data_IF_808135226055
#
_entry.id   IF_808135226055
#
_cell.length_a   1.000
_cell.length_b   1.000
_cell.length_c   1.000
_cell.angle_alpha   90.00
_cell.angle_beta   90.00
_cell.angle_gamma   90.00
#
_symmetry.space_group_name_H-M   'P 1'
#
loop_
_entity.id
_entity.type
_entity.pdbx_description
1 polymer ?
#
# COMPACT_ATOMS: atom_id res chain seq x y z
N UNK A 1 -13.86 13.47 4.87
CA UNK A 1 -14.38 14.36 2.91
C UNK A 1 -15.69 13.70 2.83
N UNK A 2 -16.50 15.03 1.92
CA UNK A 2 -17.46 15.16 1.53
C UNK A 2 -17.82 14.00 0.57
N UNK A 3 -17.97 13.22 -0.19
CA UNK A 3 -17.60 12.46 -1.33
C UNK A 3 -18.76 12.98 -2.40
N UNK A 4 -19.79 13.96 -1.88
CA UNK A 4 -20.34 14.52 -3.12
C UNK A 4 -20.03 16.25 -3.23
N UNK A 5 -19.29 16.69 -2.69
CA UNK A 5 -18.10 17.90 -2.85
C UNK A 5 -17.43 17.80 -3.69
N UNK A 6 -17.42 18.47 -4.95
CA UNK A 6 -16.27 18.50 -6.06
C UNK A 6 -15.20 18.57 -5.55
N UNK A 7 -14.56 19.93 -4.44
CA UNK A 7 -13.65 20.46 -4.54
C UNK A 7 -12.73 19.41 -3.62
N UNK A 8 -13.55 18.92 -2.81
CA UNK A 8 -12.77 17.55 -1.83
C UNK A 8 -12.51 16.33 -2.87
N UNK A 9 -13.13 16.20 -3.37
CA UNK A 9 -13.01 15.08 -4.03
C UNK A 9 -11.42 15.50 -5.24
N UNK A 10 -11.41 16.50 -5.73
CA UNK A 10 -10.43 17.03 -6.64
C UNK A 10 -8.90 17.19 -5.95
N UNK A 11 -9.69 17.59 -4.55
CA UNK A 11 -8.33 17.26 -3.77
C UNK A 11 -7.42 15.88 -3.47
N UNK A 12 -8.37 14.77 -3.58
CA UNK A 12 -7.62 13.46 -3.68
C UNK A 12 -7.04 12.84 -5.34
N UNK A 13 -7.66 13.79 -6.30
CA UNK A 13 -7.48 13.46 -7.32
C UNK A 13 -5.86 12.92 -7.73
N UNK A 14 -4.85 13.52 -7.35
CA UNK A 14 -3.64 13.23 -7.35
C UNK A 14 -2.83 11.75 -6.80
N UNK A 15 -4.03 11.54 -5.62
CA UNK A 15 -3.17 10.18 -5.10
C UNK A 15 -4.19 9.51 -6.09
N UNK A 16 -4.86 9.53 -6.71
CA UNK A 16 -6.07 8.67 -7.93
C UNK A 16 -5.40 8.26 -8.64
N UNK A 17 -4.28 9.48 -9.30
CA UNK A 17 -4.19 9.60 -10.79
C UNK A 17 -2.80 8.20 -10.44
N UNK A 18 -2.05 9.15 -9.47
CA UNK A 18 -1.26 7.96 -9.15
C UNK A 18 -1.04 6.22 -8.73
N UNK A 19 -2.46 6.17 -8.46
CA UNK A 19 -2.74 4.84 -8.30
C UNK A 19 -3.29 4.27 -9.30
N UNK A 20 -3.69 4.98 -10.38
CA UNK A 20 -3.84 4.28 -11.52
C UNK A 20 -3.12 4.36 -12.36
N UNK A 21 -2.17 5.15 -12.50
CA UNK A 21 -0.23 4.86 -13.06
C UNK A 21 -0.23 3.32 -13.10
N UNK A 22 -0.05 3.27 -11.11
CA UNK A 22 0.50 2.57 -10.61
C UNK A 22 -0.26 1.10 -11.16
N UNK A 23 -1.19 1.11 -10.62
CA UNK A 23 -2.05 -0.66 -10.86
C UNK A 23 -2.96 -0.74 -12.28
N UNK A 24 -3.17 0.46 -13.24
CA UNK A 24 -4.38 0.01 -13.79
C UNK A 24 -3.75 0.07 -15.43
N UNK A 25 -2.69 0.02 -15.78
CA UNK A 25 -1.75 -0.24 -17.07
C UNK A 25 -2.43 -1.28 -17.50
N UNK A 26 -2.68 -2.71 -16.58
CA UNK A 26 -2.83 -3.79 -17.53
C UNK A 26 -4.30 -4.42 -16.66
N UNK A 27 -4.79 -3.77 -16.10
CA UNK A 27 -6.08 -4.25 -15.27
C UNK A 27 -7.55 -2.63 -15.24
N UNK A 28 -8.84 -3.35 -15.33
CA UNK A 28 -10.17 -2.34 -15.43
C UNK A 28 -9.37 -1.52 -13.73
N UNK A 29 -9.38 -0.05 -13.58
CA UNK A 29 -8.95 0.49 -12.23
C UNK A 29 -10.43 0.82 -11.68
N UNK A 30 -10.29 0.91 -10.31
CA UNK A 30 -11.60 1.82 -9.79
C UNK A 30 -11.04 2.18 -8.38
N UNK A 31 -11.16 3.52 -8.08
CA UNK A 31 -11.06 3.62 -7.10
C UNK A 31 -12.30 4.47 -6.14
N UNK A 32 -12.89 3.86 -4.95
CA UNK A 32 -14.31 4.23 -4.54
C UNK A 32 -13.94 5.37 -3.86
N UNK A 33 -15.01 6.82 -3.79
CA UNK A 33 -14.65 8.26 -3.39
C UNK A 33 -15.43 7.34 -1.43
N UNK A 34 -14.65 7.46 -0.68
CA UNK A 34 -14.97 7.50 0.74
C UNK A 34 -14.72 8.47 1.55
N UNK A 35 -15.58 8.82 2.58
CA UNK A 35 -15.15 9.28 4.00
C UNK A 35 -13.75 9.28 4.49
N UNK A 36 -12.98 10.23 4.30
CA UNK A 36 -11.91 10.04 4.87
C UNK A 36 -11.40 10.55 6.32
N UNK A 37 -10.76 10.39 7.08
CA UNK A 37 -10.46 10.87 8.44
C UNK A 37 -8.66 11.79 8.17
N UNK A 38 -8.63 12.63 8.94
CA UNK A 38 -7.58 13.57 9.03
C UNK A 38 -6.53 12.67 9.69
N UNK A 39 -5.21 13.03 9.14
CA UNK A 39 -3.60 12.62 9.75
C UNK A 39 -4.13 12.94 11.19
N UNK A 40 -4.42 14.05 11.64
CA UNK A 40 -4.31 14.91 13.24
C UNK A 40 -5.31 13.44 13.67
N UNK A 41 -6.32 13.47 13.36
CA UNK A 41 -7.07 12.08 13.81
C UNK A 41 -6.59 10.90 14.49
N UNK A 42 -5.05 10.52 13.74
CA UNK A 42 -4.34 9.08 14.08
C UNK A 42 -3.21 9.51 14.96
N UNK A 43 -3.22 11.04 15.53
CA UNK A 43 -1.96 10.91 16.62
C UNK A 43 -2.32 12.11 17.67
N UNK A 44 -3.59 13.18 17.29
CA UNK A 44 -4.20 14.02 18.54
C UNK A 44 -4.99 13.42 19.35
N UNK A 45 -5.97 12.17 18.68
CA UNK A 45 -6.82 11.58 19.30
C UNK A 45 -6.64 10.05 19.54
N UNK A 46 -7.40 9.54 20.92
CA UNK A 46 -6.97 8.55 21.39
C UNK A 46 -7.01 6.90 20.61
N UNK A 47 -6.96 5.75 20.10
CA UNK A 47 -7.36 4.70 19.52
C UNK A 47 -8.80 4.82 19.57
N UNK A 48 -9.51 4.86 20.61
CA UNK A 48 -11.10 4.57 20.74
C UNK A 48 -11.67 5.82 20.12
N UNK A 49 -11.60 6.82 20.09
CA UNK A 49 -11.83 7.99 19.08
C UNK A 49 -11.34 8.08 17.73
N UNK A 50 -10.72 7.93 17.08
CA UNK A 50 -10.14 7.87 15.52
C UNK A 50 -10.59 6.38 15.27
N UNK A 51 -10.59 5.22 16.19
CA UNK A 51 -11.44 4.46 15.63
C UNK A 51 -12.87 4.10 15.03
N UNK A 52 -13.44 5.09 15.79
CA UNK A 52 -15.20 5.24 15.53
C UNK A 52 -14.69 5.66 14.02
N UNK A 53 -14.36 6.75 13.73
CA UNK A 53 -14.19 8.15 13.07
C UNK A 53 -14.20 6.86 11.24
N UNK A 54 -12.87 6.16 11.60
CA UNK A 54 -12.37 5.18 11.01
C UNK A 54 -13.33 4.24 10.62
N UNK A 55 -14.34 3.78 11.65
CA UNK A 55 -15.47 2.87 11.19
C UNK A 55 -16.26 3.86 10.57
N UNK A 56 -16.86 4.57 10.18
CA UNK A 56 -17.65 5.77 9.60
C UNK A 56 -16.66 5.25 7.81
N UNK A 57 -15.74 5.59 8.01
CA UNK A 57 -14.98 5.26 6.69
C UNK A 57 -15.07 3.76 5.74
N UNK A 58 -14.82 2.90 6.59
CA UNK A 58 -14.11 1.57 6.46
C UNK A 58 -15.86 1.43 5.88
N UNK A 59 -17.10 1.63 6.38
CA UNK A 59 -18.37 1.17 6.28
C UNK A 59 -18.77 1.94 4.48
N UNK A 60 -18.40 3.09 4.19
CA UNK A 60 -18.21 3.68 3.23
C UNK A 60 -17.22 2.11 1.84
N UNK A 61 -16.41 2.32 1.99
CA UNK A 61 -15.19 1.35 1.36
C UNK A 61 -15.77 0.12 1.62
N UNK A 62 -16.28 -1.00 2.64
CA UNK A 62 -17.14 -2.07 2.73
C UNK A 62 -18.53 -2.09 1.46
N UNK A 63 -19.02 -0.97 1.78
CA UNK A 63 -20.39 -0.76 0.87
C UNK A 63 -19.91 -0.66 -0.86
N UNK A 64 -18.86 0.41 -0.87
CA UNK A 64 -18.36 0.15 -2.71
C UNK A 64 -17.47 -1.22 -3.01
N UNK A 65 -17.04 -2.03 -2.01
CA UNK A 65 -16.65 -3.19 -2.36
C UNK A 65 -17.74 -4.67 -2.72
N UNK A 66 -18.29 -4.28 -2.17
CA UNK A 66 -19.64 -5.09 -1.97
C UNK A 66 -20.13 -5.17 -3.21
N UNK A 67 -20.58 -3.25 -3.78
CA UNK A 67 -21.16 -3.23 -4.65
C UNK A 67 -20.73 -3.66 -6.08
N UNK A 68 -18.79 -3.31 -5.91
CA UNK A 68 -18.28 -3.94 -6.77
C UNK A 68 -18.22 -5.27 -7.22
N UNK A 69 -17.62 -6.08 -5.99
CA UNK A 69 -18.04 -7.49 -6.47
C UNK A 69 -19.31 -8.47 -6.94
N UNK A 70 -20.66 -8.11 -6.18
CA UNK A 70 -22.21 -7.63 -7.13
C UNK A 70 -22.47 -7.61 -8.04
N UNK A 71 -21.71 -6.07 -8.49
CA UNK A 71 -22.01 -5.66 -9.97
C UNK A 71 -21.73 -5.14 -10.93
N UNK A 72 -20.41 -5.16 -10.73
CA UNK A 72 -19.50 -4.31 -11.55
C UNK A 72 -17.85 -5.51 -11.98
N UNK A 73 -17.73 -6.48 -10.70
CA UNK A 73 -16.17 -7.03 -10.98
C UNK A 73 -17.29 -8.50 -12.04
N UNK A 74 -17.72 -8.75 -12.12
CA UNK A 74 -18.34 -10.05 -13.18
C UNK A 74 -17.74 -11.06 -12.79
N UNK A 75 -17.12 -11.48 -11.90
CA UNK A 75 -16.51 -12.61 -11.90
C UNK A 75 -14.72 -12.24 -11.69
N UNK A 76 -14.42 -11.55 -12.59
CA UNK A 76 -12.93 -11.28 -12.77
C UNK A 76 -12.24 -12.11 -11.48
N UNK A 77 -10.68 -12.16 -11.63
CA UNK A 77 -10.14 -11.96 -10.69
C UNK A 77 -9.80 -10.51 -10.18
N UNK A 78 -8.95 -10.15 -9.18
CA UNK A 78 -9.17 -8.79 -8.68
C UNK A 78 -7.60 -8.68 -7.82
N UNK A 79 -7.18 -7.43 -7.56
CA UNK A 79 -6.07 -7.26 -6.81
C UNK A 79 -7.44 -5.33 -6.05
N UNK A 80 -6.42 -5.91 -4.46
CA UNK A 80 -6.89 -4.50 -3.61
C UNK A 80 -5.24 -4.00 -3.36
N UNK A 81 -5.46 -2.84 -3.48
CA UNK A 81 -4.08 -1.83 -3.31
C UNK A 81 -4.61 -0.28 -2.33
N UNK A 82 -3.53 0.06 -1.41
CA UNK A 82 -3.77 1.22 -0.56
C UNK A 82 -3.12 1.27 0.01
N UNK A 83 -2.72 2.63 -0.01
CA UNK A 83 -1.55 3.33 0.74
C UNK A 83 -1.87 3.93 2.22
N UNK A 84 -1.54 4.23 3.34
CA UNK A 84 -1.98 4.24 4.65
C UNK A 84 -3.25 3.92 5.66
N UNK A 85 -3.70 4.97 5.28
CA UNK A 85 -5.56 4.54 5.59
C UNK A 85 -5.84 3.37 4.82
N UNK A 86 -5.30 3.70 3.25
CA UNK A 86 -5.86 2.87 2.52
C UNK A 86 -5.42 1.54 2.67
N UNK A 87 -4.19 1.59 3.10
CA UNK A 87 -3.74 0.20 3.29
C UNK A 87 -4.31 -0.54 4.81
N UNK A 88 -4.92 0.20 5.44
CA UNK A 88 -5.72 -0.07 6.69
C UNK A 88 -6.80 -0.95 6.21
N UNK A 89 -7.85 0.54 5.15
CA UNK A 89 -8.84 -0.35 4.49
C UNK A 89 -8.74 -2.05 4.10
N UNK A 90 -7.60 -2.20 2.72
CA UNK A 90 -7.89 -2.97 2.69
C UNK A 90 -7.47 -4.50 3.06
N UNK A 91 -6.64 -3.89 4.44
CA UNK A 91 -6.54 -4.74 5.90
C UNK A 91 -7.83 -5.58 6.42
N UNK A 92 -8.45 -4.76 6.41
CA UNK A 92 -9.94 -4.72 6.96
C UNK A 92 -10.97 -5.59 5.89
N UNK A 93 -11.24 -4.93 4.67
CA UNK A 93 -11.52 -5.67 3.64
C UNK A 93 -10.87 -7.17 3.70
N UNK A 94 -9.47 -7.75 3.53
CA UNK A 94 -9.32 -8.99 4.11
C UNK A 94 -9.82 -9.58 4.89
N UNK A 95 -10.19 -8.83 6.51
CA UNK A 95 -10.70 -9.58 7.95
C UNK A 95 -11.97 -9.48 7.59
N UNK A 96 -12.67 -8.64 7.25
CA UNK A 96 -14.03 -8.90 7.41
C UNK A 96 -15.01 -8.87 6.18
N UNK A 97 -15.13 -9.13 4.74
CA UNK A 97 -15.09 -9.10 3.39
C UNK A 97 -14.93 -10.27 2.82
N UNK A 98 -13.87 -10.90 2.92
CA UNK A 98 -13.78 -12.54 2.13
C UNK A 98 -14.00 -13.33 3.08
N UNK A 99 -14.71 -14.53 1.78
CA UNK A 99 -14.86 -15.45 1.83
C UNK A 99 -14.40 -16.16 1.01
N UNK A 100 -14.15 -18.01 0.71
CA UNK A 100 -13.58 -18.54 0.10
C UNK A 100 -13.69 -18.31 -1.56
N UNK A 101 -14.85 -17.39 -2.02
CA UNK A 101 -15.11 -17.60 -3.15
C UNK A 101 -14.74 -16.40 -4.05
N UNK A 102 -14.42 -15.23 -3.03
CA UNK A 102 -13.91 -14.18 -3.30
C UNK A 102 -12.51 -13.91 -2.92
N UNK A 103 -12.19 -14.81 -1.74
CA UNK A 103 -11.13 -14.85 -2.16
C UNK A 103 -10.02 -15.85 -2.92
N UNK A 104 -10.54 -17.08 -3.43
CA UNK A 104 -10.05 -18.01 -4.32
C UNK A 104 -9.98 -17.15 -5.92
N UNK A 105 -10.31 -15.50 -5.61
CA UNK A 105 -10.17 -14.61 -7.16
C UNK A 105 -9.52 -13.48 -6.53
N UNK A 106 -8.51 -13.49 -5.74
CA UNK A 106 -7.53 -11.99 -5.57
C UNK A 106 -6.27 -12.82 -5.87
N UNK A 107 -6.14 -12.03 -6.26
CA UNK A 107 -4.10 -12.24 -6.81
C UNK A 107 -3.62 -11.94 -6.34
N UNK A 108 -3.62 -10.43 -5.63
CA UNK A 108 -2.47 -10.25 -4.47
C UNK A 108 -3.46 -8.92 -4.26
N UNK A 109 -3.16 -8.49 -2.60
CA UNK A 109 -3.41 -7.33 -1.79
C UNK A 109 -2.45 -6.35 -1.58
N UNK A 110 -1.91 -5.59 -1.84
CA UNK A 110 -0.73 -4.30 -1.61
C UNK A 110 -1.50 -3.42 -0.30
N UNK A 111 -1.68 -3.70 0.96
CA UNK A 111 -1.87 -2.46 2.13
C UNK A 111 -0.05 -1.89 2.44
N UNK A 112 0.05 -1.03 1.64
CA UNK A 112 1.76 -0.26 1.74
C UNK A 112 1.48 0.89 2.84
N UNK A 113 2.41 1.00 3.46
CA UNK A 113 2.63 2.14 4.32
C UNK A 113 1.40 1.81 5.90
N UNK A 114 1.66 0.43 6.37
CA UNK A 114 0.65 0.55 7.44
C UNK A 114 1.35 -0.74 8.05
N UNK A 115 0.90 -0.99 9.37
CA UNK A 115 1.70 -1.91 9.97
C UNK A 115 0.58 -3.20 10.54
N UNK A 116 1.46 -4.55 10.23
CA UNK A 116 0.30 -5.47 10.87
C UNK A 116 1.10 -6.37 11.75
N UNK A 117 -0.26 -6.65 12.86
CA UNK A 117 0.80 -6.96 13.82
C UNK A 117 0.63 -8.57 13.93
N UNK A 118 1.11 -9.23 14.96
CA UNK A 118 1.21 -10.94 14.97
C UNK A 118 -0.05 -11.25 15.40
N UNK A 119 -1.02 -10.59 16.30
CA UNK A 119 -2.46 -11.18 16.42
C UNK A 119 -3.38 -10.80 14.99
N UNK A 120 -3.10 -10.12 14.39
CA UNK A 120 -3.91 -10.04 13.14
C UNK A 120 -3.59 -11.01 12.17
N UNK A 121 -2.11 -11.43 12.04
CA UNK A 121 -1.73 -12.80 11.23
C UNK A 121 -2.81 -13.90 11.75
N UNK A 122 -2.80 -13.90 13.19
CA UNK A 122 -2.98 -15.47 13.82
C UNK A 122 -4.34 -15.45 13.68
N UNK A 123 -5.20 -14.44 13.92
CA UNK A 123 -6.78 -14.28 13.67
C UNK A 123 -7.14 -14.16 12.58
N UNK A 124 -6.74 -14.46 11.37
CA UNK A 124 -7.07 -13.97 10.04
C UNK A 124 -6.32 -14.85 9.37
N UNK A 125 -6.70 -15.69 8.47
CA UNK A 125 -6.78 -16.72 7.20
C UNK A 125 -6.34 -15.73 5.95
N UNK A 126 -6.57 -15.04 5.73
CA UNK A 126 -6.62 -14.27 4.79
C UNK A 126 -5.56 -12.85 4.59
N UNK A 127 -4.93 -12.93 5.66
CA UNK A 127 -3.95 -11.96 6.11
C UNK A 127 -2.89 -12.96 5.58
N UNK A 128 -2.23 -13.04 4.45
CA UNK A 128 -1.08 -14.33 3.98
C UNK A 128 0.28 -13.65 3.92
N UNK A 129 1.21 -13.12 4.96
CA UNK A 129 2.11 -12.12 3.80
C UNK A 129 3.17 -13.35 2.91
N UNK A 130 3.55 -12.39 1.55
CA UNK A 130 4.38 -12.55 0.56
C UNK A 130 5.18 -13.38 1.18
N UNK A 131 6.06 -14.68 0.47
CA UNK A 131 7.48 -15.02 0.71
C UNK A 131 8.30 -14.57 -0.40
N UNK A 132 7.20 -14.44 -1.69
CA UNK A 132 7.87 -14.27 -2.99
C UNK A 132 7.29 -13.48 -3.69
N UNK A 133 8.01 -13.57 -5.02
CA UNK A 133 6.74 -11.96 -6.62
C UNK A 133 5.75 -12.88 -7.15
N UNK A 134 5.56 -13.81 -7.11
CA UNK A 134 4.69 -14.93 -7.63
C UNK A 134 3.67 -15.30 -6.47
N UNK A 135 3.59 -15.64 -5.55
CA UNK A 135 2.08 -16.19 -4.70
C UNK A 135 1.07 -15.80 -4.76
N UNK A 136 0.16 -15.14 -5.13
CA UNK A 136 -1.29 -15.23 -4.97
C UNK A 136 -1.50 -15.22 -4.11
N UNK A 137 -3.09 -14.40 -3.73
CA UNK A 137 -3.90 -14.52 -2.57
C UNK A 137 -3.10 -14.18 -1.41
N UNK A 138 -1.99 -13.10 -1.63
CA UNK A 138 -0.78 -12.35 -0.17
C UNK A 138 -0.90 -11.33 -0.34
N UNK A 139 -0.71 -11.01 1.08
CA UNK A 139 -0.22 -9.47 1.11
C UNK A 139 1.27 -9.07 1.10
N UNK A 140 1.46 -7.86 0.28
CA UNK A 140 2.48 -7.15 -0.09
C UNK A 140 2.38 -5.60 0.99
N UNK A 141 3.24 -5.88 1.73
CA UNK A 141 3.31 -4.74 2.76
C UNK A 141 4.93 -4.39 2.94
N UNK A 142 4.98 -3.36 3.03
CA UNK A 142 6.40 -2.83 3.44
C UNK A 142 6.45 -1.12 3.86
N UNK A 143 7.00 -0.52 4.92
CA UNK A 143 7.40 0.63 4.84
C UNK A 143 9.05 0.95 5.08
N UNK A 144 8.84 2.12 4.32
CA UNK A 144 10.07 2.42 4.12
C UNK A 144 11.09 3.81 5.28
N UNK A 145 12.37 4.14 5.17
CA UNK A 145 12.70 4.59 6.24
C UNK A 145 14.39 4.49 5.82
N UNK A 146 15.01 5.80 6.14
CA UNK A 146 16.32 5.99 6.18
C UNK A 146 17.15 5.07 7.24
N UNK A 147 17.05 5.25 8.38
CA UNK A 147 17.39 4.44 9.27
C UNK A 147 16.32 3.95 10.74
N UNK A 148 16.66 3.86 11.83
CA UNK A 148 16.22 3.91 12.79
C UNK A 148 15.39 5.54 13.61
N UNK A 149 16.10 6.33 13.27
CA UNK A 149 15.52 7.26 12.58
C UNK A 149 14.29 8.06 12.49
N UNK A 150 13.62 7.73 11.31
CA UNK A 150 12.95 7.73 10.73
C UNK A 150 11.73 6.63 11.22
N UNK A 151 11.60 5.67 11.68
CA UNK A 151 10.39 4.61 12.28
C UNK A 151 9.24 5.58 12.80
N UNK A 152 8.07 5.44 12.11
CA UNK A 152 7.16 5.60 12.70
C UNK A 152 6.79 5.43 14.07
N UNK A 153 5.66 5.86 15.09
CA UNK A 153 5.30 5.23 16.27
C UNK A 153 4.19 4.00 15.57
N UNK A 154 3.59 4.36 14.19
CA UNK A 154 2.47 3.34 14.36
C UNK A 154 3.26 1.89 14.16
N UNK A 155 4.43 1.65 13.61
CA UNK A 155 5.37 0.43 13.01
C UNK A 155 5.78 -0.39 14.19
N UNK A 156 5.49 0.21 15.47
CA UNK A 156 6.16 -0.30 16.77
C UNK A 156 5.71 -2.01 16.41
N UNK A 157 4.40 -2.32 16.81
CA UNK A 157 4.33 -3.90 16.21
C UNK A 157 4.24 -4.80 15.06
N UNK A 158 5.02 -3.88 13.70
CA UNK A 158 5.05 -4.80 12.76
C UNK A 158 5.91 -5.57 12.59
N UNK A 159 4.79 -6.57 11.82
CA UNK A 159 5.16 -8.60 11.61
C UNK A 159 5.86 -8.32 10.22
N UNK A 160 4.77 -7.72 8.85
CA UNK A 160 5.15 -8.29 8.02
C UNK A 160 6.15 -6.57 7.41
N UNK A 161 6.84 -7.39 6.08
CA UNK A 161 8.07 -6.36 5.54
C UNK A 161 8.56 -7.85 3.99
N UNK A 162 8.38 -7.23 2.84
CA UNK A 162 8.90 -7.32 1.86
C UNK A 162 9.31 -7.01 0.97
N UNK A 163 10.42 -6.67 0.58
CA UNK A 163 11.35 -5.54 -0.42
C UNK A 163 10.95 -5.91 -1.63
N UNK A 164 10.34 -4.97 -2.24
CA UNK A 164 9.81 -4.54 -3.29
C UNK A 164 10.84 -4.47 -5.03
N UNK A 165 12.24 -4.35 -4.10
CA UNK A 165 13.40 -3.98 -5.07
C UNK A 165 13.88 -5.71 -5.60
N UNK A 166 13.72 -6.68 -4.96
CA UNK A 166 14.09 -8.27 -5.02
C UNK A 166 13.01 -9.47 -4.84
N UNK A 167 11.81 -8.57 -4.08
CA UNK A 167 10.68 -9.90 -3.50
C UNK A 167 11.52 -11.21 -2.70
N UNK A 168 12.36 -10.12 -1.48
CA UNK A 168 13.54 -11.06 -0.57
C UNK A 168 12.25 -10.91 0.86
N UNK A 169 12.36 -11.55 2.02
CA UNK A 169 11.37 -11.15 3.32
C UNK A 169 12.18 -11.52 4.01
N UNK A 170 14.02 -11.38 3.94
CA UNK A 170 15.06 -11.34 4.97
C UNK A 170 15.47 -10.45 4.64
N UNK A 171 16.64 -10.14 5.08
CA UNK A 171 17.95 -9.14 5.20
C UNK A 171 18.81 -8.99 3.79
N UNK A 172 18.21 -9.46 2.61
CA UNK A 172 18.93 -9.78 1.57
C UNK A 172 19.15 -8.00 1.16
N UNK A 173 20.08 -8.30 0.59
CA UNK A 173 20.72 -6.70 0.35
C UNK A 173 20.23 -6.64 -1.19
N UNK A 174 19.29 -5.44 -1.40
CA UNK A 174 18.84 -5.39 -2.90
C UNK A 174 19.35 -4.01 -3.62
N UNK A 175 20.42 -4.48 -3.86
CA UNK A 175 21.09 -3.40 -4.91
C UNK A 175 20.97 -2.87 -5.54
N UNK A 176 21.18 -1.48 -5.64
CA UNK A 176 20.18 0.10 -6.78
C UNK A 176 19.97 -0.31 -8.17
N UNK A 177 20.48 -1.10 -8.88
CA UNK A 177 20.70 -1.51 -9.89
C UNK A 177 19.60 -2.28 -10.19
N UNK A 178 19.03 -3.02 -8.99
CA UNK A 178 17.65 -3.77 -9.15
C UNK A 178 16.45 -3.07 -9.01
N UNK A 179 16.45 -1.51 -8.72
CA UNK A 179 15.08 -0.56 -8.73
C UNK A 179 15.30 -0.35 -9.96
N UNK A 180 13.70 -0.69 -10.55
CA UNK A 180 13.58 -0.67 -11.92
C UNK A 180 12.95 0.62 -12.10
N UNK A 181 12.52 1.57 -11.39
CA UNK A 181 12.42 2.62 -11.61
C UNK A 181 11.56 3.48 -10.60
N UNK A 182 12.39 4.47 -9.97
CA UNK A 182 11.66 5.50 -9.08
C UNK A 182 10.99 6.81 -10.17
N UNK A 183 9.62 6.72 -9.92
CA UNK A 183 9.35 7.81 -10.84
C UNK A 183 7.90 9.00 -9.94
N UNK A 184 7.82 10.13 -10.29
CA UNK A 184 7.22 10.82 -9.88
C UNK A 184 6.10 11.19 -10.82
N UNK A 185 5.21 11.21 -10.84
CA UNK A 185 3.86 12.09 -11.50
C UNK A 185 3.34 12.80 -11.32
N UNK A 186 3.06 13.87 -12.20
CA UNK A 186 2.48 15.11 -12.27
C UNK A 186 0.64 14.91 -11.51
N UNK A 187 0.06 16.23 -11.47
CA UNK A 187 -1.47 16.12 -11.53
C UNK A 187 -2.27 15.85 -12.62
N UNK A 188 -1.88 15.70 -13.23
CA UNK A 188 -2.51 15.86 -15.13
C UNK A 188 -2.19 14.30 -15.18
N UNK A 189 -1.11 13.34 -14.47
CA UNK A 189 -0.72 11.89 -14.53
C UNK A 189 0.68 11.46 -16.00
N UNK A 190 0.95 13.05 -15.80
CA UNK A 190 2.33 12.93 -16.98
C UNK A 190 3.48 12.12 -15.87
N UNK A 191 4.13 11.51 -16.23
CA UNK A 191 5.92 11.94 -15.84
C UNK A 191 6.83 12.55 -15.79
N UNK A 192 7.10 13.24 -14.44
CA UNK A 192 7.89 14.54 -14.16
C UNK A 192 9.19 14.04 -13.93
N UNK A 193 9.38 12.91 -13.46
CA UNK A 193 10.51 12.03 -13.33
C UNK A 193 10.82 11.12 -13.03
N UNK A 194 11.16 9.95 -14.12
CA UNK A 194 11.79 8.74 -13.91
C UNK A 194 13.39 8.33 -13.87
N UNK A 195 13.73 7.40 -12.58
CA UNK A 195 15.14 6.97 -12.61
C UNK A 195 15.61 5.81 -12.08
N UNK A 196 15.59 4.61 -12.88
CA UNK A 196 16.15 3.71 -12.34
C UNK A 196 17.29 3.76 -11.91
N UNK A 197 18.21 2.71 -10.86
CA UNK A 197 18.81 2.25 -10.23
C UNK A 197 19.46 3.57 -9.36
N UNK A 198 18.38 4.34 -9.03
CA UNK A 198 18.29 5.32 -7.93
C UNK A 198 18.65 5.19 -6.70
N UNK A 199 17.62 3.87 -5.79
CA UNK A 199 17.69 3.57 -4.56
C UNK A 199 17.94 2.08 -4.57
N UNK A 200 18.81 1.76 -3.17
CA UNK A 200 19.17 0.21 -2.55
C UNK A 200 18.15 -0.12 -1.45
N UNK A 201 17.42 -1.34 -0.84
CA UNK A 201 17.19 -1.51 0.46
C UNK A 201 17.52 -2.51 0.77
N UNK A 202 17.42 -2.85 2.09
CA UNK A 202 17.56 -3.98 2.86
C UNK A 202 16.37 -4.32 3.94
N UNK A 203 15.78 -4.96 4.13
CA UNK A 203 14.96 -5.02 4.93
C UNK A 203 15.84 -5.01 7.02
N UNK A 204 15.20 -4.56 7.55
CA UNK A 204 15.67 -4.31 9.19
C UNK A 204 14.32 -5.33 10.00
N UNK A 205 15.13 -6.10 10.19
CA UNK A 205 14.30 -7.20 10.66
C UNK A 205 13.60 -6.92 12.21
N UNK A 206 14.52 -6.05 12.96
CA UNK A 206 14.02 -5.62 14.51
C UNK A 206 12.79 -5.29 14.51
N UNK A 207 12.18 -4.40 13.27
CA UNK A 207 10.86 -3.42 12.84
C UNK A 207 10.29 -4.03 11.50
N UNK A 208 10.76 -4.91 10.91
CA UNK A 208 10.18 -5.17 9.48
C UNK A 208 9.93 -3.84 8.67
N UNK A 209 11.20 -3.30 8.67
CA UNK A 209 11.00 -1.88 7.89
C UNK A 209 11.90 -2.19 6.57
N UNK A 210 12.04 -1.40 5.64
CA UNK A 210 12.68 -0.82 4.22
C UNK A 210 13.63 -0.32 5.32
N UNK A 211 15.06 -0.41 5.10
CA UNK A 211 15.89 0.69 5.29
C UNK A 211 16.62 0.85 3.99
N UNK A 212 16.48 2.15 3.54
CA UNK A 212 16.80 2.50 2.28
C UNK A 212 17.78 3.66 1.89
N UNK A 213 18.55 2.97 0.97
CA UNK A 213 20.03 4.32 0.53
C UNK A 213 19.48 4.70 -0.77
N UNK A 214 19.96 6.07 -1.01
CA UNK A 214 19.77 7.06 -1.94
C UNK A 214 19.17 7.71 -2.45
N UNK A 215 18.22 7.81 -1.15
CA UNK A 215 17.57 8.93 -0.77
C UNK A 215 17.31 9.59 0.15
N UNK A 216 17.18 11.08 -0.08
CA UNK A 216 17.25 12.34 0.40
C UNK A 216 15.91 11.91 1.86
N UNK A 217 16.72 12.29 3.23
CA UNK A 217 15.96 12.37 4.62
C UNK A 217 14.93 13.82 3.87
N UNK A 218 16.27 14.56 3.93
CA UNK A 218 15.54 16.64 3.81
C UNK A 218 14.47 16.12 2.44
N UNK A 219 14.85 16.22 1.11
CA UNK A 219 13.88 16.44 0.21
C UNK A 219 12.71 15.74 0.52
N UNK A 220 12.15 14.51 1.36
CA UNK A 220 10.92 13.81 1.48
C UNK A 220 10.43 14.07 2.70
N UNK A 221 10.93 15.12 3.94
CA UNK A 221 10.28 15.38 5.05
C UNK A 221 9.07 16.45 4.96
N UNK A 222 8.42 15.89 5.34
CA UNK A 222 6.87 16.85 5.60
C UNK A 222 7.04 17.28 7.08
N UNK A 223 6.93 18.38 7.95
CA UNK A 223 7.30 18.85 8.97
C UNK A 223 5.63 18.56 9.86
N UNK A 224 4.58 18.90 8.63
CA UNK A 224 2.87 18.35 9.10
C UNK A 224 2.79 17.49 9.76
N UNK A 225 3.31 16.85 9.12
CA UNK A 225 2.98 14.94 9.64
C UNK A 225 4.23 14.86 10.77
N UNK A 226 5.17 15.33 10.62
CA UNK A 226 6.17 14.97 12.06
C UNK A 226 6.04 13.78 13.18
N UNK A 227 5.13 13.95 13.80
CA UNK A 227 4.60 13.29 15.16
C UNK A 227 4.14 11.69 14.67
N UNK A 228 3.66 11.31 13.28
CA UNK A 228 3.46 10.36 13.09
C UNK A 228 4.70 9.70 11.70
N UNK A 229 5.46 10.58 11.11
CA UNK A 229 6.08 10.52 10.54
C UNK A 229 7.51 11.28 10.32
N UNK A 230 8.72 11.37 11.72
CA UNK A 230 9.86 11.85 11.62
C UNK A 230 10.14 11.67 10.28
N UNK A 231 11.59 12.92 10.78
CA UNK A 231 12.62 13.22 9.57
C UNK A 231 13.19 12.02 9.06
N UNK A 232 13.18 11.35 7.86
CA UNK A 232 14.18 9.93 7.86
C UNK A 232 12.83 8.94 7.60
N UNK A 233 11.48 9.12 7.59
CA UNK A 233 10.71 8.26 7.05
C UNK A 233 10.49 8.44 5.71
N UNK A 234 10.12 7.41 5.12
CA UNK A 234 9.66 7.94 3.69
C UNK A 234 7.86 7.52 3.00
N UNK A 235 7.01 7.52 4.34
CA UNK A 235 5.79 7.28 4.44
C UNK A 235 5.36 7.93 2.90
N UNK A 236 5.35 9.00 2.48
CA UNK A 236 4.65 9.76 1.40
C UNK A 236 5.22 9.32 0.40
N UNK A 237 6.31 8.62 0.04
CA UNK A 237 7.22 8.14 -1.23
C UNK A 237 7.40 6.41 -1.75
N UNK A 238 6.35 5.58 -0.84
CA UNK A 238 6.77 4.57 -0.73
C UNK A 238 6.38 3.82 -2.90
N UNK A 239 4.96 4.53 -3.03
CA UNK A 239 4.55 3.73 -4.43
C UNK A 239 6.08 4.44 -5.28
N UNK A 240 6.02 5.58 -5.37
CA UNK A 240 7.12 6.16 -6.02
C UNK A 240 8.48 5.68 -6.10
N UNK A 241 9.28 5.67 -5.37
CA UNK A 241 10.36 4.67 -4.64
C UNK A 241 10.51 3.38 -5.78
N UNK A 242 9.14 3.04 -5.97
CA UNK A 242 9.09 1.66 -5.74
C UNK A 242 8.01 1.12 -7.40
N UNK A 243 7.70 2.07 -8.02
CA UNK A 243 6.69 2.39 -8.93
C UNK A 243 6.81 1.01 -10.38
N UNK A 244 8.19 1.26 -10.80
CA UNK A 244 8.32 0.42 -11.98
C UNK A 244 8.38 -0.86 -10.92
N UNK A 245 8.52 -1.11 -10.16
CA UNK A 245 8.85 -2.52 -9.32
C UNK A 245 7.89 -3.42 -9.44
N UNK A 246 6.69 -2.56 -8.52
CA UNK A 246 5.36 -2.17 -8.51
C UNK A 246 4.49 -3.06 -9.57
N UNK A 247 4.45 -2.16 -10.70
CA UNK A 247 4.10 -1.88 -11.76
C UNK A 247 4.15 -3.81 -12.53
N UNK A 248 5.68 -3.86 -12.59
CA UNK A 248 5.98 -5.35 -13.31
C UNK A 248 5.71 -6.36 -12.58
N UNK A 249 5.25 -6.15 -10.63
CA UNK A 249 4.81 -7.03 -10.16
C UNK A 249 3.37 -7.57 -10.35
N UNK A 250 2.89 -6.59 -10.40
CA UNK A 250 1.18 -7.09 -10.31
C UNK A 250 1.00 -7.37 -11.98
N UNK A 251 1.70 -7.35 -12.87
CA UNK A 251 1.76 -7.82 -14.61
C UNK A 251 2.29 -9.40 -13.95
N UNK A 252 3.57 -9.27 -13.15
CA UNK A 252 3.85 -10.67 -13.12
C UNK A 252 3.16 -11.95 -12.44
N UNK A 253 1.99 -11.18 -11.43
CA UNK A 253 1.46 -11.79 -10.61
C UNK A 253 -0.10 -12.30 -11.11
N UNK A 254 -0.59 -11.05 -11.69
CA UNK A 254 -1.45 -11.82 -13.12
C UNK A 254 -0.98 -12.96 -13.88
N UNK A 255 -0.10 -12.99 -14.34
CA UNK A 255 0.22 -13.92 -15.54
C UNK A 255 0.34 -15.20 -14.47
N UNK A 256 0.98 -15.12 -13.46
CA UNK A 256 1.10 -16.39 -12.70
C UNK A 256 -0.12 -16.93 -12.24
N UNK A 257 -1.22 -16.22 -11.71
CA UNK A 257 -3.06 -16.38 -11.64
C UNK A 257 -3.61 -16.88 -12.68
N UNK A 258 -3.08 -16.67 -14.12
CA UNK A 258 -3.68 -17.52 -15.44
C UNK A 258 -3.01 -18.90 -15.91
N UNK A 259 -1.69 -18.36 -15.31
CA UNK A 259 -1.09 -19.81 -16.26
C UNK A 259 -1.06 -21.15 -15.06
N UNK A 260 -1.42 -20.47 -13.65
CA UNK A 260 -1.93 -22.12 -12.69
C UNK A 260 -3.05 -22.72 -13.38
N UNK A 261 -3.87 -21.99 -13.73
CA UNK A 261 -5.63 -21.81 -13.79
C UNK A 261 -5.87 -22.71 -15.29
N UNK A 262 -4.96 -22.83 -16.50
CA UNK A 262 -4.99 -22.96 -17.67
C UNK A 262 -3.43 -23.68 -17.96
#
# INVERSE_FOLDING_TARGET
MDINNERQRAAVNGAVVLAEKLFGDSCNFYAPYYRQITIESWYLYPHTEWQKRFDIAMSDIKSAFDYYIKHINNGRPFILAGHSQGAKAVIELLKSSMNEETYKRLIAAYPIGFSINQTELDQNKYLVPAQDSLDLGVIIAFNSVIDNSGLSPMLKDNKVCINPINWKTDETYADSTKNRGTVFIGPDGSIVSERAGSIAAKINKEHNVLFVEGASADKYYVPQIKLLFPKGSFHVQEFNFYFRNLQKNVIDRMHSWYNKRY
#
